data_IF_918434276633
#
_entry.id   IF_918434276633
#
_cell.length_a   1.000
_cell.length_b   1.000
_cell.length_c   1.000
_cell.angle_alpha   90.00
_cell.angle_beta   90.00
_cell.angle_gamma   90.00
#
_symmetry.space_group_name_H-M   'P 1'
#
loop_
_entity.id
_entity.type
_entity.pdbx_description
1 polymer ?
#
# COMPACT_ATOMS: atom_id res chain seq x y z
N UNK A 1 6.99 -12.93 -28.56
CA UNK A 1 7.23 -11.28 -28.77
C UNK A 1 8.44 -11.22 -27.94
N UNK A 2 9.08 -10.33 -28.24
CA UNK A 2 10.29 -9.66 -27.25
C UNK A 2 9.95 -8.56 -26.37
N UNK A 3 10.55 -8.42 -25.33
CA UNK A 3 10.36 -7.50 -24.60
C UNK A 3 9.93 -6.12 -24.74
N UNK A 4 11.10 -5.37 -26.03
CA UNK A 4 10.72 -4.52 -26.48
C UNK A 4 9.35 -4.26 -27.66
N UNK A 5 8.72 -5.54 -27.44
CA UNK A 5 7.92 -5.17 -28.75
C UNK A 5 6.25 -5.27 -27.53
N UNK A 6 6.40 -5.64 -26.36
CA UNK A 6 4.95 -5.73 -25.31
C UNK A 6 5.05 -4.38 -25.02
N UNK A 7 5.59 -3.55 -24.50
CA UNK A 7 5.43 -2.44 -23.88
C UNK A 7 4.77 -1.64 -25.02
N UNK A 8 5.37 -1.30 -25.74
CA UNK A 8 4.12 -0.36 -27.30
C UNK A 8 2.87 -1.09 -26.88
N UNK A 9 2.80 -2.17 -27.04
CA UNK A 9 1.35 -2.77 -27.15
C UNK A 9 0.42 -2.56 -26.13
N UNK A 10 1.15 -2.85 -24.85
CA UNK A 10 0.85 -2.56 -23.49
C UNK A 10 0.39 -0.98 -23.29
N UNK A 11 1.00 -0.01 -23.38
CA UNK A 11 0.66 1.30 -23.75
C UNK A 11 -0.54 1.59 -24.72
N UNK A 12 -0.36 1.22 -26.19
CA UNK A 12 -1.38 0.97 -27.13
C UNK A 12 -2.74 0.55 -26.30
N UNK A 13 -3.12 -0.71 -25.96
CA UNK A 13 -4.25 -0.89 -24.98
C UNK A 13 -4.42 -0.14 -23.93
N UNK A 14 -3.54 0.86 -22.92
CA UNK A 14 -3.72 1.14 -21.88
C UNK A 14 -4.50 2.57 -22.54
N UNK A 15 -3.89 3.02 -23.37
CA UNK A 15 -4.43 4.89 -24.15
C UNK A 15 -5.95 4.15 -24.96
N UNK A 16 -6.01 3.42 -25.43
CA UNK A 16 -7.34 2.96 -25.51
C UNK A 16 -8.15 2.84 -24.37
N UNK A 17 -8.37 2.71 -23.61
CA UNK A 17 -8.88 2.75 -22.12
C UNK A 17 -8.68 4.26 -21.31
N UNK A 18 -8.42 5.28 -22.35
CA UNK A 18 -8.00 6.36 -21.79
C UNK A 18 -9.29 7.16 -21.39
N UNK A 19 -9.53 7.57 -20.00
CA UNK A 19 -10.66 8.70 -19.62
C UNK A 19 -9.83 9.93 -19.23
N UNK A 20 -9.98 11.01 -19.75
CA UNK A 20 -9.35 12.27 -19.63
C UNK A 20 -9.69 12.95 -18.45
N UNK A 21 -10.79 12.71 -18.00
CA UNK A 21 -11.57 13.94 -17.08
C UNK A 21 -11.64 12.90 -15.85
N UNK A 22 -10.94 11.56 -15.63
CA UNK A 22 -10.47 10.44 -14.56
C UNK A 22 -9.09 11.26 -14.33
N UNK A 23 -8.66 10.90 -15.54
CA UNK A 23 -6.65 11.49 -15.58
C UNK A 23 -6.70 12.96 -14.53
N UNK A 24 -7.69 13.79 -15.15
CA UNK A 24 -7.08 15.17 -15.17
C UNK A 24 -8.04 15.28 -13.26
N UNK A 25 -8.73 14.58 -12.80
CA UNK A 25 -9.28 14.24 -11.23
C UNK A 25 -8.00 13.57 -10.07
N UNK A 26 -8.07 12.47 -11.00
CA UNK A 26 -6.64 11.45 -10.25
C UNK A 26 -5.72 12.07 -10.15
N UNK A 27 -4.84 12.17 -10.96
CA UNK A 27 -3.15 13.23 -11.22
C UNK A 27 -2.93 14.36 -9.88
N UNK A 28 -4.16 15.23 -9.69
CA UNK A 28 -4.56 16.13 -8.41
C UNK A 28 -4.06 15.11 -7.27
N UNK A 29 -4.19 14.04 -6.51
CA UNK A 29 -4.72 12.73 -6.03
C UNK A 29 -2.92 12.44 -5.18
N UNK A 30 -2.05 12.52 -6.45
CA UNK A 30 -0.95 12.04 -6.31
C UNK A 30 0.19 13.39 -6.96
N UNK A 31 0.23 13.86 -5.95
CA UNK A 31 1.42 15.28 -6.39
C UNK A 31 2.92 14.87 -6.87
N UNK A 32 3.20 13.77 -6.58
CA UNK A 32 4.66 13.07 -6.59
C UNK A 32 5.05 12.44 -7.67
N UNK A 33 3.07 12.33 -8.67
CA UNK A 33 3.76 11.80 -9.74
C UNK A 33 2.93 12.81 -11.05
N UNK A 34 4.22 12.86 -11.78
CA UNK A 34 4.10 13.76 -13.28
C UNK A 34 2.80 13.57 -13.85
N UNK A 35 1.49 14.55 -14.50
CA UNK A 35 0.98 14.33 -14.87
C UNK A 35 0.76 13.51 -16.16
N UNK A 36 2.02 13.77 -16.78
CA UNK A 36 2.35 13.65 -18.06
C UNK A 36 2.57 11.82 -18.30
N UNK A 37 2.73 11.47 -17.14
CA UNK A 37 3.28 10.05 -16.94
C UNK A 37 1.34 9.00 -16.30
N UNK A 38 0.69 9.80 -16.21
CA UNK A 38 -0.53 9.56 -15.75
C UNK A 38 -1.52 9.33 -17.43
N UNK A 39 -1.85 8.03 -17.66
CA UNK A 39 -2.99 7.55 -18.55
C UNK A 39 -4.12 7.92 -18.31
N UNK A 40 -4.78 7.71 -17.24
CA UNK A 40 -6.30 7.79 -16.79
C UNK A 40 -6.93 6.60 -17.22
N UNK A 41 -6.42 5.66 -16.93
CA UNK A 41 -7.57 4.33 -16.88
C UNK A 41 -8.10 4.19 -15.58
N UNK A 42 -9.41 3.83 -14.84
CA UNK A 42 -9.89 3.19 -14.01
C UNK A 42 -9.64 1.99 -13.89
N UNK A 43 -9.72 1.63 -12.44
CA UNK A 43 -8.72 0.29 -11.60
C UNK A 43 -9.80 -0.51 -11.69
N UNK A 44 -11.36 -0.30 -11.82
CA UNK A 44 -12.20 -1.38 -12.27
C UNK A 44 -11.83 -1.90 -13.96
N UNK A 45 -11.45 -1.01 -14.58
CA UNK A 45 -11.39 -1.42 -16.40
C UNK A 45 -9.47 -1.79 -15.94
N UNK A 46 -8.49 -1.42 -15.34
CA UNK A 46 -7.24 -2.02 -15.60
C UNK A 46 -7.52 -3.46 -15.00
N UNK A 47 -8.05 -3.78 -14.11
CA UNK A 47 -8.38 -4.73 -13.41
C UNK A 47 -8.81 -6.34 -14.07
N UNK A 48 -10.08 -5.39 -15.20
CA UNK A 48 -10.60 -6.82 -16.09
C UNK A 48 -9.23 -6.75 -17.28
N UNK A 49 -8.91 -5.49 -17.69
CA UNK A 49 -7.42 -5.79 -18.65
C UNK A 49 -6.28 -7.12 -17.98
N UNK A 50 -6.05 -6.67 -16.99
CA UNK A 50 -4.70 -7.19 -15.83
C UNK A 50 -5.57 -8.91 -16.10
N UNK A 51 -6.75 -9.27 -15.67
CA UNK A 51 -7.02 -10.27 -15.92
C UNK A 51 -7.01 -11.30 -17.03
N UNK A 52 -7.20 -10.67 -18.25
CA UNK A 52 -7.08 -11.10 -19.65
C UNK A 52 -5.61 -11.34 -19.79
N UNK A 53 -4.88 -10.20 -20.01
CA UNK A 53 -3.53 -10.20 -20.17
C UNK A 53 -2.68 -11.09 -19.10
N UNK A 54 -2.79 -11.15 -17.79
CA UNK A 54 -2.08 -11.79 -17.06
C UNK A 54 -2.22 -13.65 -17.55
N UNK A 55 -2.63 -13.61 -18.73
CA UNK A 55 -3.00 -15.03 -19.04
C UNK A 55 -2.29 -15.42 -20.27
N UNK A 56 -1.06 -14.62 -20.63
CA UNK A 56 -0.64 -14.65 -21.68
C UNK A 56 0.99 -14.47 -21.76
N UNK A 57 1.61 -15.11 -22.39
CA UNK A 57 3.14 -15.03 -22.61
C UNK A 57 3.79 -13.72 -22.67
N UNK A 58 3.19 -13.02 -22.95
CA UNK A 58 3.30 -11.19 -23.04
C UNK A 58 3.44 -10.77 -21.61
N UNK A 59 2.43 -10.71 -20.88
CA UNK A 59 3.05 -10.62 -19.53
C UNK A 59 3.63 -11.22 -18.97
N UNK A 60 4.13 -12.69 -18.81
CA UNK A 60 5.68 -12.47 -17.92
C UNK A 60 6.52 -12.02 -18.68
N UNK A 61 6.66 -11.60 -20.39
CA UNK A 61 7.73 -10.59 -20.54
C UNK A 61 7.39 -9.34 -20.13
N UNK A 62 6.31 -9.10 -19.76
CA UNK A 62 6.19 -7.31 -19.31
C UNK A 62 6.56 -7.23 -17.36
N UNK A 63 6.07 -8.20 -17.01
CA UNK A 63 7.16 -8.49 -15.79
C UNK A 63 8.71 -8.07 -15.21
N UNK A 64 9.01 -8.44 -16.52
CA UNK A 64 10.64 -8.74 -16.66
C UNK A 64 10.84 -7.11 -16.77
N UNK A 65 10.25 -6.48 -17.24
CA UNK A 65 10.74 -5.01 -17.90
C UNK A 65 10.28 -3.87 -16.51
N UNK A 66 11.45 -2.98 -15.97
CA UNK A 66 11.33 -2.08 -14.90
C UNK A 66 12.24 -0.99 -14.98
N UNK A 67 12.39 0.18 -14.82
CA UNK A 67 11.16 0.72 -14.12
C UNK A 67 9.79 0.88 -15.65
N UNK A 68 8.79 1.67 -15.16
CA UNK A 68 8.00 1.48 -16.54
C UNK A 68 7.61 3.51 -16.30
N UNK A 69 7.47 3.57 -17.69
CA UNK A 69 7.10 5.11 -18.08
C UNK A 69 6.06 5.31 -17.42
N UNK A 70 4.51 4.76 -16.90
CA UNK A 70 3.56 5.20 -16.54
C UNK A 70 2.90 4.54 -15.33
N UNK A 71 2.01 5.75 -14.85
CA UNK A 71 1.32 5.02 -13.58
C UNK A 71 0.62 3.88 -13.28
N UNK A 72 -0.48 3.93 -14.65
CA UNK A 72 -1.21 2.78 -14.99
C UNK A 72 -0.37 1.41 -15.62
N UNK A 73 0.83 1.59 -16.01
CA UNK A 73 1.90 0.30 -16.72
C UNK A 73 2.33 -0.14 -14.85
N UNK A 74 2.50 0.80 -14.10
CA UNK A 74 3.12 0.58 -12.35
C UNK A 74 1.98 -0.51 -11.97
N UNK A 75 0.68 0.29 -11.69
CA UNK A 75 -0.65 -0.35 -11.28
C UNK A 75 -1.03 -1.80 -12.41
N UNK A 76 -0.82 -1.88 -13.55
CA UNK A 76 -0.73 -2.93 -14.28
C UNK A 76 -0.12 -4.01 -13.95
N UNK A 77 1.82 -3.60 -13.22
CA UNK A 77 2.77 -4.94 -13.46
C UNK A 77 2.01 -4.77 -11.51
N UNK A 78 2.32 -4.55 -10.40
CA UNK A 78 1.24 -4.85 -9.20
C UNK A 78 -0.08 -5.89 -9.76
N UNK A 79 -0.90 -5.60 -10.55
CA UNK A 79 -2.05 -6.42 -10.39
C UNK A 79 -2.00 -7.62 -11.18
N UNK A 80 -0.90 -8.02 -11.86
CA UNK A 80 -0.10 -9.42 -12.73
C UNK A 80 0.66 -9.88 -11.29
N UNK A 81 1.24 -9.32 -10.51
CA UNK A 81 2.22 -9.60 -9.12
C UNK A 81 0.60 -10.68 -7.95
N UNK A 82 -0.36 -10.12 -8.44
CA UNK A 82 -1.48 -9.99 -7.64
C UNK A 82 -1.69 -11.89 -8.03
N UNK A 83 -1.80 -12.02 -9.36
CA UNK A 83 -2.17 -13.09 -9.76
C UNK A 83 -1.47 -14.37 -9.51
N UNK A 84 -0.23 -14.57 -9.35
CA UNK A 84 0.67 -15.15 -9.20
C UNK A 84 0.49 -16.16 -8.00
N UNK A 85 0.44 -17.85 -8.13
CA UNK A 85 -0.01 -18.33 -6.96
C UNK A 85 0.86 -18.82 -6.10
N UNK A 86 2.46 -19.18 -6.77
CA UNK A 86 3.45 -19.46 -6.22
C UNK A 86 3.88 -18.33 -5.20
N UNK A 87 4.36 -18.80 -3.81
CA UNK A 87 4.28 -17.59 -2.53
C UNK A 87 6.11 -17.32 -3.23
N UNK A 88 6.73 -18.21 -3.89
CA UNK A 88 8.05 -18.25 -3.36
C UNK A 88 8.55 -16.74 -4.87
N UNK A 89 7.70 -17.00 -5.77
CA UNK A 89 7.74 -16.40 -6.92
C UNK A 89 6.81 -15.28 -7.14
N UNK A 90 6.24 -15.47 -6.16
CA UNK A 90 5.27 -13.68 -5.82
C UNK A 90 5.94 -13.20 -4.95
N UNK A 91 6.82 -13.58 -3.98
CA UNK A 91 7.52 -12.46 -3.12
C UNK A 91 9.04 -12.22 -4.04
N UNK A 92 9.42 -12.98 -4.87
CA UNK A 92 10.37 -12.55 -6.03
C UNK A 92 10.39 -11.56 -6.66
N UNK A 93 8.98 -11.48 -7.27
CA UNK A 93 8.56 -10.33 -8.26
C UNK A 93 8.26 -9.52 -7.60
N UNK A 94 7.30 -9.22 -6.51
CA UNK A 94 7.26 -8.53 -5.62
C UNK A 94 8.44 -7.35 -5.46
N UNK A 95 9.56 -8.22 -4.50
CA UNK A 95 10.38 -7.74 -4.18
C UNK A 95 11.83 -6.74 -5.16
N UNK A 96 11.05 -7.17 -6.81
CA UNK A 96 11.71 -6.75 -7.53
C UNK A 96 11.07 -5.34 -7.79
N UNK A 97 9.63 -5.42 -7.45
CA UNK A 97 9.00 -4.20 -7.95
C UNK A 97 8.75 -3.02 -6.78
N UNK A 98 8.88 -3.95 -5.80
CA UNK A 98 8.66 -2.19 -4.98
C UNK A 98 9.47 -1.12 -5.00
N UNK A 99 10.76 -1.24 -5.25
CA UNK A 99 11.85 -0.08 -5.39
C UNK A 99 11.42 0.86 -6.74
N UNK A 100 10.48 0.06 -7.61
CA UNK A 100 10.05 1.74 -8.33
C UNK A 100 8.47 1.96 -8.15
N UNK A 101 7.98 2.23 -7.17
CA UNK A 101 6.90 2.29 -6.43
C UNK A 101 7.19 3.63 -6.04
N UNK A 102 6.36 4.61 -6.84
CA UNK A 102 6.81 6.11 -6.61
C UNK A 102 5.52 7.07 -6.08
N UNK A 103 4.31 6.17 -5.80
CA UNK A 103 3.30 7.13 -5.10
C UNK A 103 2.62 5.97 -4.35
N UNK A 104 1.50 6.58 -3.58
CA UNK A 104 0.66 5.97 -2.41
C UNK A 104 -0.11 5.10 -2.85
N UNK A 105 -0.79 5.55 -4.42
CA UNK A 105 -2.04 4.79 -4.97
C UNK A 105 -1.85 3.33 -5.57
N UNK A 106 -0.58 3.52 -6.09
CA UNK A 106 -0.11 1.87 -6.69
C UNK A 106 0.38 1.26 -5.40
N UNK A 107 1.26 1.83 -4.59
CA UNK A 107 1.34 1.15 -3.27
C UNK A 107 0.15 0.20 -2.25
N UNK A 108 -1.41 1.05 -2.23
CA UNK A 108 -2.26 1.06 -1.39
C UNK A 108 -2.58 -0.06 -2.95
N UNK A 109 -3.00 -0.11 -4.24
CA UNK A 109 -3.53 -1.13 -5.20
C UNK A 109 -3.47 -2.45 -4.70
N UNK A 110 -2.04 -2.88 -4.35
CA UNK A 110 -1.49 -3.91 -4.12
C UNK A 110 -2.12 -5.08 -3.24
N UNK A 111 -2.94 -6.03 -3.07
CA UNK A 111 -3.23 -6.92 -2.85
C UNK A 111 -3.02 -8.45 -2.78
N UNK A 112 -1.60 -8.71 -2.36
CA UNK A 112 -0.62 -10.06 -3.00
C UNK A 112 -1.63 -11.12 -1.64
N UNK A 113 -2.50 -11.70 -2.17
CA UNK A 113 -3.44 -12.36 -1.54
C UNK A 113 -2.52 -14.49 -1.32
N UNK A 114 -1.56 -14.64 -2.20
CA UNK A 114 -1.09 -15.74 -1.95
C UNK A 114 -0.41 -16.28 -0.51
N UNK A 115 0.19 -14.78 0.47
CA UNK A 115 0.97 -14.88 1.37
C UNK A 115 -0.17 -15.31 2.39
N UNK A 116 -1.80 -15.26 2.15
CA UNK A 116 -2.43 -15.37 3.52
C UNK A 116 -2.08 -16.99 3.83
N UNK A 117 -1.76 -18.01 3.20
CA UNK A 117 -1.03 -19.52 4.22
C UNK A 117 0.54 -19.69 4.02
N UNK A 118 0.98 -18.44 4.05
CA UNK A 118 2.24 -18.38 4.83
C UNK A 118 2.58 -17.01 5.52
N UNK A 119 1.88 -16.57 6.30
CA UNK A 119 1.93 -15.66 7.31
C UNK A 119 2.93 -15.82 8.04
N UNK A 120 3.61 -16.71 8.79
CA UNK A 120 4.65 -17.42 9.67
C UNK A 120 6.26 -16.79 8.97
N UNK A 121 5.94 -17.06 7.22
CA UNK A 121 7.15 -16.64 6.33
C UNK A 121 7.39 -14.60 5.93
N UNK A 122 5.59 -14.69 5.88
CA UNK A 122 5.86 -13.50 5.58
C UNK A 122 6.14 -11.90 6.09
N UNK A 123 5.51 -12.76 7.43
CA UNK A 123 6.16 -11.28 8.44
C UNK A 123 7.93 -11.10 8.46
N UNK A 124 8.59 -12.14 8.29
CA UNK A 124 10.05 -11.89 8.05
C UNK A 124 10.51 -10.87 6.63
N UNK A 125 9.37 -10.73 5.44
CA UNK A 125 9.86 -10.13 4.47
C UNK A 125 9.17 -9.13 5.13
N UNK A 126 8.10 -8.73 5.91
CA UNK A 126 7.45 -7.32 6.31
C UNK A 126 8.65 -6.60 7.04
N UNK A 127 9.03 -7.53 7.92
CA UNK A 127 10.23 -6.71 9.00
C UNK A 127 11.50 -6.06 7.85
N UNK A 128 12.16 -6.67 7.49
CA UNK A 128 12.42 -5.89 6.26
C UNK A 128 12.11 -4.79 5.21
N UNK A 129 11.64 -5.08 5.04
CA UNK A 129 10.95 -3.55 4.50
C UNK A 129 10.34 -2.58 5.17
N UNK A 130 10.20 -2.92 6.46
CA UNK A 130 9.72 -1.58 7.65
C UNK A 130 11.37 -1.20 7.87
N UNK A 131 11.96 -1.80 7.51
CA UNK A 131 14.13 -1.11 7.87
C UNK A 131 13.87 -0.35 6.31
N UNK A 132 13.84 -0.50 5.62
CA UNK A 132 13.96 -0.40 4.02
C UNK A 132 14.09 1.49 3.94
N UNK A 133 14.97 1.93 3.37
CA UNK A 133 15.32 3.73 3.11
C UNK A 133 13.91 4.09 2.00
N UNK A 134 13.47 3.02 1.20
CA UNK A 134 12.34 3.35 0.08
C UNK A 134 10.90 3.78 0.94
N UNK A 135 10.64 4.74 0.79
CA UNK A 135 8.93 5.28 1.47
C UNK A 135 7.97 4.78 1.34
N UNK A 136 7.88 4.31 -0.07
CA UNK A 136 6.97 2.88 -0.30
C UNK A 136 7.23 1.67 -0.27
N UNK A 137 8.27 1.11 -0.22
CA UNK A 137 8.78 0.19 0.63
C UNK A 137 8.14 -0.45 2.08
N UNK A 138 8.42 0.55 2.66
CA UNK A 138 7.99 0.70 4.05
C UNK A 138 6.41 1.15 4.31
N UNK A 139 5.93 1.93 3.44
CA UNK A 139 4.51 1.87 3.48
C UNK A 139 4.20 0.69 2.98
N UNK A 140 4.15 -0.31 2.48
CA UNK A 140 3.66 -1.59 1.59
C UNK A 140 3.94 -2.39 2.76
N UNK A 141 4.85 -2.19 3.39
CA UNK A 141 5.01 -3.29 4.64
C UNK A 141 3.97 -2.67 6.05
N UNK A 142 3.83 -1.64 6.02
CA UNK A 142 2.73 -1.11 6.97
C UNK A 142 1.42 -1.64 6.88
N UNK A 143 1.21 -1.82 5.27
CA UNK A 143 -0.20 -2.02 4.83
C UNK A 143 -0.05 -3.67 5.06
N UNK A 144 0.65 -3.97 4.74
CA UNK A 144 0.69 -5.51 4.77
C UNK A 144 0.44 -6.28 6.47
N UNK A 145 1.45 -5.23 7.31
CA UNK A 145 0.65 -5.63 8.71
C UNK A 145 -1.07 -5.12 9.05
N UNK A 146 -1.15 -3.87 8.72
CA UNK A 146 -2.45 -3.88 8.65
C UNK A 146 -3.44 -4.62 8.14
N UNK A 147 -3.05 -5.51 6.64
CA UNK A 147 -4.20 -6.46 5.93
C UNK A 147 -4.16 -7.47 6.62
N UNK A 148 -3.14 -8.35 7.15
CA UNK A 148 -2.59 -9.86 7.48
C UNK A 148 -2.65 -10.28 8.90
N UNK A 149 -2.29 -8.89 9.73
CA UNK A 149 -2.15 -9.39 11.08
C UNK A 149 -2.80 -8.13 12.10
N UNK A 150 -3.56 -7.85 11.87
CA UNK A 150 -4.72 -7.28 13.02
C UNK A 150 -5.89 -8.31 13.47
N UNK A 151 -6.48 -9.06 13.01
CA UNK A 151 -7.63 -10.01 13.39
C UNK A 151 -6.24 -11.30 14.69
N UNK A 152 -6.66 -12.25 13.59
CA UNK A 152 -6.44 -13.70 14.24
C UNK A 152 -4.98 -13.42 14.65
N UNK A 153 -3.78 -13.05 13.50
CA UNK A 153 -2.62 -13.46 13.52
C UNK A 153 -1.88 -12.14 14.39
N UNK A 154 -2.65 -10.71 15.45
CA UNK A 154 -2.51 -10.39 16.04
C UNK A 154 -1.26 -10.21 17.03
N UNK A 155 -0.09 -9.91 16.67
CA UNK A 155 0.39 -9.73 18.05
C UNK A 155 0.95 -8.45 18.51
N UNK A 156 1.29 -7.93 19.67
CA UNK A 156 1.18 -6.57 20.61
C UNK A 156 2.63 -6.25 20.25
N UNK A 157 3.68 -7.04 19.82
CA UNK A 157 5.43 -6.90 18.71
C UNK A 157 4.89 -5.84 17.14
N UNK A 158 3.53 -5.63 16.27
CA UNK A 158 3.75 -5.53 15.77
C UNK A 158 3.25 -3.68 15.57
N UNK A 159 2.23 -3.47 16.29
CA UNK A 159 2.05 -2.20 16.65
C UNK A 159 3.36 -1.19 17.11
N UNK A 160 4.13 -2.31 18.13
CA UNK A 160 5.48 -2.10 18.66
C UNK A 160 6.64 -1.47 17.63
N UNK A 161 6.61 -2.36 16.10
CA UNK A 161 7.65 -2.29 15.24
C UNK A 161 7.15 -0.60 14.50
N UNK A 162 5.57 -0.60 14.07
CA UNK A 162 4.77 0.74 13.36
C UNK A 162 5.03 2.16 13.94
N UNK A 163 5.09 1.41 15.28
CA UNK A 163 5.82 2.73 16.06
C UNK A 163 7.14 3.15 16.22
N UNK A 164 8.01 2.14 16.37
CA UNK A 164 9.26 2.60 16.29
C UNK A 164 10.12 3.06 15.20
N UNK A 165 9.19 3.33 14.03
CA UNK A 165 9.38 3.98 12.92
C UNK A 165 9.46 5.31 13.24
N UNK A 166 10.77 6.05 12.92
CA UNK A 166 11.17 7.42 12.13
C UNK A 166 11.24 7.70 10.88
N UNK A 167 10.85 8.94 10.83
CA UNK A 167 10.55 9.19 9.23
C UNK A 167 10.03 10.69 9.33
N UNK A 168 10.64 11.40 8.48
CA UNK A 168 9.86 12.99 7.94
C UNK A 168 8.69 12.64 6.81
N UNK A 169 8.85 12.01 6.19
CA UNK A 169 8.42 11.34 5.13
C UNK A 169 6.57 11.25 5.36
N UNK A 170 6.06 12.26 4.64
CA UNK A 170 3.93 12.23 4.89
C UNK A 170 3.56 11.39 4.52
N UNK A 171 4.15 10.32 3.68
CA UNK A 171 3.32 9.19 3.20
C UNK A 171 3.87 7.56 3.90
N UNK A 172 4.84 8.24 4.81
CA UNK A 172 5.45 6.51 5.62
C UNK A 172 4.36 6.67 7.09
N UNK A 173 4.38 8.42 7.59
CA UNK A 173 3.64 8.77 9.14
C UNK A 173 1.70 8.80 8.81
N UNK A 174 1.71 8.69 7.42
CA UNK A 174 0.20 8.88 7.17
C UNK A 174 -0.27 7.12 7.41
N UNK A 175 0.65 6.19 6.66
CA UNK A 175 0.32 5.05 6.67
C UNK A 175 0.89 4.18 8.18
N UNK A 176 1.25 4.85 8.87
CA UNK A 176 1.48 4.65 10.63
C UNK A 176 0.13 4.71 11.09
N UNK A 177 -0.23 6.09 10.71
CA UNK A 177 -1.70 7.21 11.19
C UNK A 177 -2.43 6.19 10.98
N UNK A 178 -2.78 5.66 10.01
CA UNK A 178 -3.77 5.05 9.20
C UNK A 178 -3.49 3.29 10.04
N UNK A 179 -2.56 2.88 10.36
CA UNK A 179 -2.31 1.44 10.46
C UNK A 179 -2.76 1.43 12.23
N UNK A 180 -2.61 2.62 13.25
CA UNK A 180 -2.91 2.64 14.52
C UNK A 180 -4.51 3.07 14.36
N UNK A 181 -4.84 3.98 13.81
CA UNK A 181 -6.49 4.08 13.64
C UNK A 181 -7.09 2.71 13.62
N UNK A 182 -6.66 2.00 12.38
CA UNK A 182 -7.45 0.39 11.95
C UNK A 182 -7.31 -0.53 13.00
N UNK A 183 -6.02 -0.26 13.90
CA UNK A 183 -5.91 -1.25 15.08
C UNK A 183 -6.87 -0.70 16.11
N UNK A 184 -6.39 0.45 16.39
CA UNK A 184 -7.67 0.70 17.61
C UNK A 184 -9.04 0.00 17.23
N UNK A 185 -9.74 0.21 15.87
CA UNK A 185 -10.88 0.16 15.79
C UNK A 185 -11.00 -1.63 15.73
N UNK A 186 -9.80 -2.71 15.68
CA UNK A 186 -10.22 -3.84 15.92
C UNK A 186 -9.26 -4.68 17.24
N UNK A 187 -8.90 -3.84 17.97
CA UNK A 187 -7.92 -4.44 19.23
C UNK A 187 -7.64 -3.03 20.36
N UNK A 188 -8.89 -2.40 20.25
CA UNK A 188 -8.57 -0.94 21.14
C UNK A 188 -7.97 -1.09 22.26
N UNK A 189 -8.31 -1.96 23.37
CA UNK A 189 -7.47 -2.24 24.52
C UNK A 189 -6.48 -2.44 24.73
N UNK A 190 -6.10 -3.37 23.34
CA UNK A 190 -4.44 -3.77 23.21
C UNK A 190 -3.48 -2.55 22.64
N UNK A 191 -4.27 -1.71 22.20
CA UNK A 191 -3.52 -0.70 21.18
C UNK A 191 -3.88 0.97 21.78
N UNK A 192 -4.56 0.95 22.54
CA UNK A 192 -4.79 2.28 23.36
C UNK A 192 -3.59 2.70 24.42
N UNK A 193 -2.75 2.10 24.89
CA UNK A 193 -1.86 1.92 25.88
C UNK A 193 -0.57 2.65 24.48
N UNK A 194 -0.29 2.76 23.63
CA UNK A 194 0.54 3.16 22.55
C UNK A 194 0.70 4.82 22.13
N UNK A 195 -1.11 5.18 22.28
CA UNK A 195 -0.68 6.68 22.32
C UNK A 195 -1.07 7.03 23.68
N UNK A 196 -1.78 6.07 24.92
CA UNK A 196 -1.57 7.04 26.79
C UNK A 196 0.12 7.31 26.73
N UNK A 197 0.87 6.49 26.09
CA UNK A 197 2.30 6.43 26.64
C UNK A 197 3.46 7.29 25.70
N UNK A 198 2.20 8.13 24.26
CA UNK A 198 3.07 8.84 23.65
C UNK A 198 3.95 8.44 22.48
N UNK A 199 4.09 6.34 22.29
CA UNK A 199 4.91 5.85 21.79
C UNK A 199 5.25 6.70 20.12
N UNK A 200 4.33 7.58 20.07
CA UNK A 200 4.88 8.04 18.34
C UNK A 200 5.13 9.22 18.26
N UNK A 201 5.70 9.99 17.27
CA UNK A 201 5.73 11.38 16.96
C UNK A 201 4.73 11.96 17.03
N UNK A 202 4.78 13.15 17.22
CA UNK A 202 3.31 14.42 17.86
C UNK A 202 2.03 14.85 16.59
N UNK A 203 3.07 14.62 15.43
CA UNK A 203 2.65 14.38 14.26
C UNK A 203 1.50 13.02 14.13
N UNK A 204 1.99 11.75 13.89
CA UNK A 204 1.49 10.65 13.60
C UNK A 204 0.46 10.23 14.68
N UNK A 205 0.71 10.55 15.93
CA UNK A 205 -0.08 10.45 17.08
C UNK A 205 -1.66 11.10 17.05
N UNK A 206 -1.52 12.54 16.95
CA UNK A 206 -2.73 13.15 16.57
C UNK A 206 -2.83 13.03 15.07
N UNK A 207 -2.99 12.46 14.41
CA UNK A 207 -2.67 11.84 12.92
C UNK A 207 -4.13 10.84 13.20
N UNK A 208 -3.23 9.87 13.97
CA UNK A 208 -3.90 8.61 14.25
C UNK A 208 -5.44 8.52 15.08
N UNK A 209 -5.24 9.36 16.01
CA UNK A 209 -6.54 10.27 16.61
C UNK A 209 -8.00 10.65 16.08
N UNK A 210 -7.12 11.86 15.25
CA UNK A 210 -8.59 11.80 13.61
C UNK A 210 -8.95 11.29 13.10
N UNK A 211 -7.65 9.77 12.35
CA UNK A 211 -8.62 8.85 11.58
C UNK A 211 -9.44 8.02 12.14
N UNK A 212 -8.84 7.71 13.90
CA UNK A 212 -9.77 6.97 14.78
C UNK A 212 -11.44 8.14 15.00
N UNK A 213 -11.29 8.87 15.35
CA UNK A 213 -12.15 9.45 15.66
C UNK A 213 -13.45 10.02 14.36
N UNK A 214 -12.47 9.76 12.95
CA UNK A 214 -13.41 9.42 11.53
C UNK A 214 -14.38 8.18 11.47
N UNK A 215 -13.72 7.33 12.33
CA UNK A 215 -14.03 5.44 12.11
C UNK A 215 -15.40 5.71 12.56
N UNK A 216 -16.11 4.30 11.95
CA UNK A 216 -17.68 4.25 12.60
C UNK A 216 -17.77 3.57 13.71
N UNK A 217 -16.18 2.33 13.70
CA UNK A 217 -15.93 1.58 14.58
C UNK A 217 -15.53 1.64 15.71
N UNK A 218 -14.86 2.87 16.03
CA UNK A 218 -14.58 3.29 17.67
C UNK A 218 -16.05 4.34 18.00
N UNK A 219 -16.45 3.48 19.34
CA UNK A 219 -17.50 4.03 19.64
C UNK A 219 -18.20 5.69 20.11
N UNK A 220 -18.89 6.44 20.49
CA UNK A 220 -18.88 7.48 21.11
C UNK A 220 -18.20 7.77 22.28
N UNK A 221 -17.58 7.02 22.89
CA UNK A 221 -17.28 7.13 24.62
C UNK A 221 -16.04 6.96 24.25
N UNK A 222 -15.19 5.98 23.55
CA UNK A 222 -14.01 5.85 22.90
C UNK A 222 -13.48 7.45 22.26
N UNK A 223 -13.84 8.03 21.29
CA UNK A 223 -13.83 8.61 20.52
C UNK A 223 -13.45 10.34 21.63
N UNK A 224 -14.59 10.13 22.22
CA UNK A 224 -14.33 11.57 23.84
C UNK A 224 -13.22 11.14 24.05
N UNK A 225 -12.59 9.74 24.66
CA UNK A 225 -11.88 9.90 25.45
C UNK A 225 -10.25 9.96 24.53
N UNK A 226 -10.08 9.51 22.96
CA UNK A 226 -9.13 9.52 22.45
C UNK A 226 -8.96 10.96 22.29
N UNK A 227 -9.72 12.06 22.14
CA UNK A 227 -9.46 13.50 22.38
C UNK A 227 -8.88 14.21 23.18
N UNK A 228 -9.12 13.94 24.43
CA UNK A 228 -7.90 14.04 25.16
C UNK A 228 -7.04 13.51 25.43
N UNK A 229 -6.22 12.73 24.85
CA UNK A 229 -4.98 12.37 24.68
C UNK A 229 -4.03 13.04 22.94
N UNK A 230 -5.16 14.20 22.66
CA UNK A 230 -4.60 14.69 21.43
C UNK A 230 -2.98 15.73 22.17
N UNK A 231 -1.89 15.57 21.48
CA UNK A 231 -0.98 16.44 22.27
C UNK A 231 -0.94 17.89 21.89
N UNK A 232 -0.85 18.89 22.57
CA UNK A 232 -0.73 20.12 22.07
C UNK A 232 0.37 20.99 21.96
N UNK A 233 0.04 20.98 20.15
CA UNK A 233 1.33 21.91 20.06
C UNK A 233 1.82 23.48 20.33
#
# INVERSE_FOLDING_TARGET
MTPKEVIPKVQQDLFAMQDLEYRDFHAKLMPTVEKESVIGVRVPVLRTYAKKFGKTEEAKQFLKILPHQYYEENNLHGLLIEQIKDYELCIEELERFLPHIDNWATCDLLAVRTVKNHLNSYIKKIDRWLESEHIYTIRFGINMLMHYYLEEEFKLEYPGKVAAIRSEEYYVNMARAWYFATALAKKYDQVLPFLEEQKMDVWTHNKTIQKAIESYRITPEQKEYLRTLKIRQ
#
